data_IF_008741757655
#
_entry.id   IF_008741757655
#
_cell.length_a   1.000
_cell.length_b   1.000
_cell.length_c   1.000
_cell.angle_alpha   90.00
_cell.angle_beta   90.00
_cell.angle_gamma   90.00
#
_symmetry.space_group_name_H-M   'P 1'
#
loop_
_entity.id
_entity.type
_entity.pdbx_description
1 polymer ?
#
# COMPACT_ATOMS: atom_id res chain seq x y z
N UNK A 1 27.70 -14.38 -19.31
CA UNK A 1 27.01 -13.18 -18.51
C UNK A 1 25.58 -13.21 -19.29
N UNK A 2 24.85 -13.76 -18.50
CA UNK A 2 23.24 -13.81 -18.99
C UNK A 2 22.71 -12.40 -18.57
N UNK A 3 21.81 -11.75 -19.75
CA UNK A 3 21.37 -10.76 -19.94
C UNK A 3 19.67 -10.73 -19.81
N UNK A 4 18.78 -10.66 -18.41
CA UNK A 4 17.73 -10.52 -18.42
C UNK A 4 16.80 -9.85 -19.38
N UNK A 5 15.89 -10.27 -20.17
CA UNK A 5 14.79 -9.17 -20.54
C UNK A 5 14.05 -7.99 -19.74
N UNK A 6 13.30 -6.78 -20.38
CA UNK A 6 13.00 -5.63 -19.87
C UNK A 6 11.61 -6.75 -19.01
N UNK A 7 11.16 -7.85 -19.48
CA UNK A 7 9.95 -8.44 -18.51
C UNK A 7 10.11 -8.68 -17.91
N UNK A 8 11.59 -9.32 -17.04
CA UNK A 8 11.23 -9.98 -15.71
C UNK A 8 11.60 -8.59 -14.51
N UNK A 9 10.52 -8.87 -14.01
CA UNK A 9 10.35 -7.63 -13.08
C UNK A 9 11.68 -7.57 -11.78
N UNK A 10 12.06 -6.70 -11.49
CA UNK A 10 13.00 -6.50 -10.62
C UNK A 10 14.34 -5.61 -11.44
N UNK A 11 14.34 -6.57 -12.53
CA UNK A 11 15.72 -6.11 -12.88
C UNK A 11 16.30 -4.73 -13.32
N UNK A 12 17.44 -3.78 -13.82
CA UNK A 12 17.61 -2.49 -14.05
C UNK A 12 17.00 -2.67 -15.14
N UNK A 13 16.75 -3.17 -16.11
CA UNK A 13 15.68 -3.05 -17.56
C UNK A 13 14.41 -2.52 -17.16
N UNK A 14 14.12 -3.74 -16.50
CA UNK A 14 12.68 -3.51 -16.00
C UNK A 14 12.20 -2.56 -15.40
N UNK A 15 13.21 -1.84 -14.61
CA UNK A 15 12.83 -0.56 -13.43
C UNK A 15 13.08 0.36 -14.48
N UNK A 16 14.23 0.33 -15.85
CA UNK A 16 14.37 1.50 -16.40
C UNK A 16 13.07 1.66 -17.18
N UNK A 17 12.42 0.52 -18.42
CA UNK A 17 10.95 0.58 -18.80
C UNK A 17 10.27 1.27 -18.24
N UNK A 18 10.25 0.59 -16.75
CA UNK A 18 8.66 1.53 -16.21
C UNK A 18 8.89 2.74 -15.25
N UNK A 19 10.35 3.38 -15.86
CA UNK A 19 10.37 4.68 -15.50
C UNK A 19 9.93 5.56 -16.89
N UNK A 20 10.56 5.07 -17.67
CA UNK A 20 9.95 5.58 -18.80
C UNK A 20 8.70 5.78 -19.60
N UNK A 21 7.89 4.75 -19.02
CA UNK A 21 6.56 4.81 -19.01
C UNK A 21 6.14 6.15 -18.02
N UNK A 22 6.78 5.76 -16.63
CA UNK A 22 6.25 7.28 -15.70
C UNK A 22 6.21 8.18 -16.00
N UNK A 23 7.26 8.94 -16.87
CA UNK A 23 7.95 10.08 -17.27
C UNK A 23 7.31 10.43 -18.47
N UNK A 24 6.71 9.40 -19.70
CA UNK A 24 5.87 9.50 -20.63
C UNK A 24 4.49 10.12 -19.85
N UNK A 25 3.76 9.31 -19.00
CA UNK A 25 2.65 10.22 -18.36
C UNK A 25 3.12 11.54 -17.52
N UNK A 26 3.86 11.56 -16.88
CA UNK A 26 4.20 12.72 -16.06
C UNK A 26 4.31 13.89 -17.25
N UNK A 27 4.81 13.61 -18.72
CA UNK A 27 4.77 14.56 -19.71
C UNK A 27 3.76 14.69 -20.52
N UNK A 28 2.95 13.72 -20.56
CA UNK A 28 1.68 14.43 -21.05
C UNK A 28 0.48 14.67 -19.87
N UNK A 29 0.76 14.59 -18.72
CA UNK A 29 -0.08 14.93 -17.55
C UNK A 29 0.41 15.60 -16.24
N UNK A 30 1.65 16.54 -16.62
CA UNK A 30 1.96 16.83 -15.74
C UNK A 30 2.36 16.06 -14.53
N UNK A 31 2.38 16.57 -13.12
CA UNK A 31 2.48 15.89 -11.74
C UNK A 31 1.40 14.95 -11.53
N UNK A 32 1.43 13.54 -10.87
CA UNK A 32 0.68 13.42 -10.05
C UNK A 32 -0.45 13.61 -9.08
N UNK A 33 -1.26 13.30 -8.71
CA UNK A 33 -2.44 14.31 -7.78
C UNK A 33 -1.88 13.71 -6.36
N UNK A 34 -2.36 11.95 -6.64
CA UNK A 34 -2.40 11.41 -5.48
C UNK A 34 -1.08 10.37 -5.80
N UNK A 35 -0.20 10.01 -4.60
CA UNK A 35 0.46 9.26 -4.69
C UNK A 35 -0.15 7.91 -3.44
N UNK A 36 -0.75 6.70 -3.65
CA UNK A 36 -1.17 5.66 -2.66
C UNK A 36 -0.44 4.85 -2.39
N UNK A 37 -0.24 4.50 -1.61
CA UNK A 37 0.38 3.00 -0.66
C UNK A 37 -0.78 1.99 -0.50
N UNK A 38 -0.59 0.87 -0.95
CA UNK A 38 -1.47 -0.52 -0.65
C UNK A 38 -0.81 -1.41 -0.09
N UNK A 39 -0.54 -2.23 0.79
CA UNK A 39 -0.01 -2.86 1.85
C UNK A 39 -0.89 -4.25 1.85
N UNK A 40 -0.43 -5.66 2.07
CA UNK A 40 -1.30 -6.59 2.37
C UNK A 40 -1.13 -6.58 3.79
N UNK A 41 -2.13 -6.96 4.47
CA UNK A 41 -2.20 -7.14 5.33
C UNK A 41 -3.23 -8.75 5.88
N UNK A 42 -1.59 -9.58 6.08
CA UNK A 42 -1.91 -10.84 6.29
C UNK A 42 -2.84 -11.74 7.32
N UNK A 43 -3.85 -10.59 8.00
CA UNK A 43 -4.59 -10.77 9.26
C UNK A 43 -5.87 -10.30 8.79
N UNK A 44 -6.09 -10.57 7.40
CA UNK A 44 -7.40 -9.93 6.95
C UNK A 44 -8.20 -11.44 7.32
N UNK A 45 -9.31 -11.38 7.64
CA UNK A 45 -10.52 -12.37 8.27
C UNK A 45 -11.11 -13.35 6.89
N UNK A 46 -10.70 -12.42 5.47
CA UNK A 46 -10.85 -13.79 4.63
C UNK A 46 -9.05 -14.73 4.02
N UNK A 47 -8.48 -14.60 4.55
CA UNK A 47 -7.46 -15.13 4.44
C UNK A 47 -7.75 -16.06 5.88
N UNK A 48 -7.67 -15.44 6.85
CA UNK A 48 -7.82 -16.79 8.29
C UNK A 48 -9.25 -17.60 8.44
N UNK A 49 -10.19 -17.01 7.37
CA UNK A 49 -11.07 -18.03 7.11
C UNK A 49 -10.56 -19.71 6.42
N UNK A 50 -9.65 -19.20 5.27
CA UNK A 50 -9.45 -20.22 4.35
C UNK A 50 -8.02 -21.21 5.02
N UNK A 51 -7.77 -20.73 6.23
CA UNK A 51 -6.20 -21.25 6.73
C UNK A 51 -6.94 -22.70 7.65
N UNK A 52 -5.87 -23.62 7.26
CA UNK A 52 -6.07 -24.88 7.53
C UNK A 52 -5.21 -24.81 9.27
N UNK A 53 -5.71 -25.65 10.27
CA UNK A 53 -5.11 -25.67 11.71
C UNK A 53 -4.04 -25.74 11.44
N UNK A 54 -3.26 -24.93 12.22
CA UNK A 54 -2.02 -24.57 12.45
C UNK A 54 -1.28 -23.73 11.08
N UNK A 55 -1.97 -23.92 9.68
CA UNK A 55 -1.38 -22.77 9.14
C UNK A 55 -1.12 -21.57 9.67
N UNK A 56 -0.40 -20.46 9.22
CA UNK A 56 0.02 -19.21 9.15
C UNK A 56 -0.42 -18.55 7.60
N UNK A 57 -0.95 -17.09 7.70
CA UNK A 57 -1.06 -16.38 6.00
C UNK A 57 0.40 -17.20 5.17
N UNK A 58 1.74 -17.05 5.82
CA UNK A 58 2.63 -17.32 5.08
C UNK A 58 3.31 -18.98 4.55
N UNK A 59 2.10 -19.95 4.99
CA UNK A 59 1.94 -21.11 4.47
C UNK A 59 1.25 -21.20 3.24
N UNK A 60 0.10 -20.00 2.85
CA UNK A 60 -0.37 -19.87 2.27
C UNK A 60 0.06 -18.77 0.52
N UNK A 61 1.05 -18.58 0.61
CA UNK A 61 1.03 -16.89 -0.61
C UNK A 61 0.34 -17.49 -1.75
N UNK A 62 -0.17 -18.12 -2.41
CA UNK A 62 -1.31 -18.32 -3.16
C UNK A 62 -2.72 -17.57 -2.50
N UNK A 63 -2.95 -17.73 -1.68
CA UNK A 63 -3.96 -17.08 -0.92
C UNK A 63 -4.16 -15.72 -0.32
N UNK A 64 -2.65 -14.98 -0.38
CA UNK A 64 -1.98 -13.80 -0.34
C UNK A 64 -2.62 -13.36 -1.54
N UNK A 65 -2.01 -13.60 -2.83
CA UNK A 65 -2.19 -13.17 -3.91
C UNK A 65 -3.09 -12.76 -4.10
N UNK A 66 -3.67 -13.94 -4.45
CA UNK A 66 -5.21 -13.93 -4.43
C UNK A 66 -6.10 -12.44 -4.16
N UNK A 67 -6.09 -12.76 -2.66
CA UNK A 67 -7.17 -11.66 -1.98
C UNK A 67 -6.28 -10.84 -2.18
N UNK A 68 -5.37 -10.28 -2.05
CA UNK A 68 -4.81 -9.05 -2.04
C UNK A 68 -4.95 -8.30 -3.62
N UNK A 69 -5.01 -9.34 -4.71
CA UNK A 69 -5.36 -9.03 -5.75
C UNK A 69 -6.80 -8.03 -5.86
N UNK A 70 -7.50 -9.41 -5.50
CA UNK A 70 -8.89 -8.85 -5.40
C UNK A 70 -9.38 -7.67 -4.80
N UNK A 71 -8.69 -7.58 -3.61
CA UNK A 71 -8.82 -5.97 -2.63
C UNK A 71 -8.37 -4.81 -3.79
N UNK A 72 -6.76 -4.88 -3.90
CA UNK A 72 -6.89 -3.87 -4.73
C UNK A 72 -7.39 -3.67 -5.97
N UNK A 73 -8.15 -4.66 -6.76
CA UNK A 73 -8.83 -4.38 -7.98
C UNK A 73 -10.21 -3.70 -6.96
N UNK A 74 -10.43 -3.80 -6.01
CA UNK A 74 -12.25 -3.25 -5.46
C UNK A 74 -11.20 -1.87 -4.83
N UNK A 75 -10.17 -1.58 -4.89
CA UNK A 75 -9.91 0.12 -4.50
C UNK A 75 -9.45 0.70 -5.82
N UNK A 76 -9.16 0.44 -6.44
CA UNK A 76 -9.03 0.62 -7.83
C UNK A 76 -10.17 1.04 -8.40
N UNK A 77 -11.77 0.20 -8.19
CA UNK A 77 -12.59 0.70 -9.22
C UNK A 77 -13.64 1.58 -7.82
N UNK A 78 -13.09 1.56 -6.48
CA UNK A 78 -13.55 2.82 -5.47
C UNK A 78 -12.88 4.42 -6.26
N UNK A 79 -11.53 4.27 -6.87
CA UNK A 79 -11.24 5.36 -6.98
C UNK A 79 -11.67 5.93 -8.50
N UNK A 80 -11.60 5.20 -9.23
CA UNK A 80 -11.87 5.22 -10.89
C UNK A 80 -13.11 4.91 -11.23
N UNK A 81 -14.23 4.27 -10.75
CA UNK A 81 -15.17 4.29 -10.78
C UNK A 81 -16.47 4.78 -9.95
N UNK A 82 -16.41 4.55 -8.88
CA UNK A 82 -16.96 5.62 -7.48
C UNK A 82 -16.58 6.92 -7.81
N UNK A 83 -15.38 6.94 -8.33
CA UNK A 83 -14.75 8.87 -8.39
C UNK A 83 -14.75 9.23 -6.95
N UNK A 84 -14.50 8.77 -5.90
CA UNK A 84 -14.30 9.44 -4.43
C UNK A 84 -13.24 10.31 -4.28
N UNK A 85 -12.51 10.86 -5.11
CA UNK A 85 -11.73 11.89 -5.68
C UNK A 85 -11.62 12.84 -6.53
N UNK A 86 -12.75 12.06 -7.12
CA UNK A 86 -13.13 12.80 -8.93
C UNK A 86 -12.71 12.34 -9.80
N UNK A 87 -13.07 12.89 -11.02
CA UNK A 87 -13.01 11.90 -12.23
C UNK A 87 -10.87 11.77 -12.18
N UNK A 88 -11.33 10.76 -13.01
CA UNK A 88 -9.50 9.48 -13.05
C UNK A 88 -8.97 10.09 -14.55
N UNK A 89 -7.96 11.00 -14.97
CA UNK A 89 -7.68 11.03 -16.32
C UNK A 89 -6.56 10.10 -16.85
N UNK A 90 -5.71 9.21 -15.80
CA UNK A 90 -4.66 8.40 -15.73
C UNK A 90 -4.77 7.52 -14.45
N UNK A 91 -4.28 6.70 -14.56
CA UNK A 91 -3.29 5.77 -13.22
C UNK A 91 -2.46 5.23 -13.73
N UNK A 92 -1.51 4.65 -12.97
CA UNK A 92 -0.25 3.76 -12.91
C UNK A 92 -0.15 2.82 -11.58
N UNK A 93 0.18 1.89 -11.75
CA UNK A 93 0.82 1.27 -10.50
C UNK A 93 1.60 0.11 -10.80
N UNK A 94 2.38 -0.08 -9.47
CA UNK A 94 3.73 -1.40 -9.46
C UNK A 94 3.51 -2.25 -8.26
N UNK A 95 3.09 -3.42 -8.22
CA UNK A 95 2.94 -4.32 -6.95
C UNK A 95 4.59 -4.67 -6.70
N UNK A 96 5.07 -4.30 -5.63
CA UNK A 96 6.17 -5.17 -4.99
C UNK A 96 5.75 -5.75 -4.12
N UNK A 97 7.05 -7.70 -3.74
CA UNK A 97 7.14 -7.94 -2.94
C UNK A 97 8.20 -7.74 -1.76
N UNK A 98 7.30 -7.15 -0.98
CA UNK A 98 8.32 -6.91 0.31
C UNK A 98 9.05 -7.70 0.85
N UNK A 99 9.97 -7.60 1.47
CA UNK A 99 11.20 -8.44 2.22
C UNK A 99 10.36 -9.70 2.82
N UNK A 100 9.35 -9.55 3.77
CA UNK A 100 8.38 -10.49 4.43
C UNK A 100 7.09 -11.43 3.43
N UNK A 101 7.74 -10.96 1.91
CA UNK A 101 6.79 -11.98 1.22
C UNK A 101 5.39 -11.16 1.01
N UNK A 102 5.14 -10.56 1.84
CA UNK A 102 4.03 -9.65 1.31
C UNK A 102 3.79 -8.50 0.27
N UNK A 103 2.78 -8.95 -0.50
CA UNK A 103 2.58 -7.81 -1.46
C UNK A 103 2.48 -6.32 -1.51
N UNK A 104 2.93 -5.24 -1.67
CA UNK A 104 2.78 -4.08 -1.59
C UNK A 104 2.23 -3.02 -3.10
N UNK A 105 1.39 -2.43 -3.47
CA UNK A 105 1.62 -1.89 -4.37
C UNK A 105 1.55 -0.20 -4.27
N UNK A 106 2.25 0.38 -4.53
CA UNK A 106 2.71 2.21 -5.27
C UNK A 106 1.59 2.17 -6.47
N UNK A 107 0.90 3.28 -6.26
CA UNK A 107 -0.16 3.62 -7.08
C UNK A 107 0.07 5.32 -7.44
N UNK A 108 0.20 5.55 -8.60
CA UNK A 108 -0.13 6.98 -8.93
C UNK A 108 -1.38 7.44 -9.31
N UNK A 109 -2.38 8.36 -9.07
CA UNK A 109 -3.40 8.50 -9.89
C UNK A 109 -3.40 10.50 -10.51
N UNK A 110 -3.98 10.75 -11.77
CA UNK A 110 -3.84 11.59 -12.08
C UNK A 110 -5.30 12.30 -12.09
N UNK A 111 -5.99 12.81 -11.48
CA UNK A 111 -7.39 13.29 -11.14
C UNK A 111 -7.42 14.42 -12.48
N UNK A 112 -8.64 14.34 -13.55
CA UNK A 112 -8.53 15.57 -14.75
C UNK A 112 -9.38 16.62 -13.79
N UNK A 113 -9.84 17.40 -12.58
CA UNK A 113 -9.46 18.17 -12.09
C UNK A 113 -8.67 17.77 -11.14
N UNK A 114 -7.62 19.02 -10.89
CA UNK A 114 -6.15 19.20 -10.38
C UNK A 114 -6.29 19.34 -8.90
N UNK A 115 -5.91 18.37 -7.53
CA UNK A 115 -6.37 18.96 -6.42
C UNK A 115 -5.50 20.59 -6.43
N UNK A 116 -5.92 21.05 -5.30
CA UNK A 116 -5.34 22.58 -5.13
C UNK A 116 -4.72 22.37 -3.83
N UNK A 117 -3.73 23.18 -3.22
CA UNK A 117 -3.66 23.50 -1.69
C UNK A 117 -4.52 23.34 -0.89
N UNK A 118 -5.30 24.14 -1.16
CA UNK A 118 -6.70 24.04 0.21
C UNK A 118 -7.41 22.78 0.40
N UNK A 119 -7.34 21.92 -0.54
CA UNK A 119 -8.18 20.79 -0.99
C UNK A 119 -7.31 19.61 0.38
N UNK A 120 -6.09 19.98 0.40
CA UNK A 120 -5.84 18.34 0.66
C UNK A 120 -6.34 17.94 1.70
N UNK A 121 -6.78 18.80 2.89
CA UNK A 121 -7.16 18.54 4.41
C UNK A 121 -8.53 17.76 4.01
N UNK A 122 -9.59 18.32 3.12
CA UNK A 122 -10.83 16.95 2.89
C UNK A 122 -10.24 15.68 1.96
N UNK A 123 -8.86 15.53 1.75
CA UNK A 123 -8.71 14.30 1.12
C UNK A 123 -8.07 13.34 2.03
N UNK A 124 -6.64 13.92 2.65
CA UNK A 124 -6.13 13.50 3.50
C UNK A 124 -6.04 14.13 4.59
N UNK A 125 -6.04 12.83 5.91
CA UNK A 125 -6.20 12.96 6.85
C UNK A 125 -5.05 12.06 7.69
N UNK A 126 -4.21 13.15 8.83
CA UNK A 126 -3.11 12.13 9.51
C UNK A 126 -3.73 12.38 10.95
N UNK A 127 -5.10 12.55 11.20
CA UNK A 127 -5.32 12.26 12.40
C UNK A 127 -6.47 10.75 13.09
N UNK A 128 -5.99 10.63 14.32
CA UNK A 128 -6.80 9.40 15.16
C UNK A 128 -8.28 10.06 15.15
N UNK A 129 -8.92 8.84 14.41
CA UNK A 129 -10.49 8.94 14.69
C UNK A 129 -10.70 9.59 15.74
N UNK A 130 -11.64 10.01 16.29
CA UNK A 130 -12.58 10.19 17.32
C UNK A 130 -13.05 9.02 18.21
N UNK A 131 -12.66 7.93 19.23
CA UNK A 131 -13.25 6.75 19.68
C UNK A 131 -15.15 6.81 19.92
N UNK A 132 -15.45 8.07 19.95
CA UNK A 132 -16.94 8.23 20.48
C UNK A 132 -17.75 8.62 19.00
N UNK A 133 -17.46 8.90 18.18
CA UNK A 133 -17.86 9.47 17.07
C UNK A 133 -17.67 8.68 16.09
N UNK A 134 -16.62 8.07 15.86
CA UNK A 134 -15.88 6.72 14.74
C UNK A 134 -15.80 5.83 15.78
N UNK A 135 -16.00 5.07 16.45
CA UNK A 135 -15.30 3.80 16.79
C UNK A 135 -14.82 2.78 15.57
N UNK A 136 -15.46 2.67 14.54
CA UNK A 136 -14.83 1.32 13.69
C UNK A 136 -13.53 2.34 13.04
N UNK A 137 -13.60 3.69 12.54
CA UNK A 137 -12.54 4.18 11.74
C UNK A 137 -11.65 3.99 12.71
N UNK A 138 -12.08 4.79 14.02
CA UNK A 138 -10.44 4.44 15.78
C UNK A 138 -9.72 2.92 15.42
N UNK A 139 -10.97 2.13 15.84
CA UNK A 139 -10.10 0.09 15.52
C UNK A 139 -9.31 0.15 14.23
N UNK A 140 -9.80 0.77 13.27
CA UNK A 140 -9.03 0.30 12.03
C UNK A 140 -7.75 1.01 12.37
N UNK A 141 -7.65 1.90 12.32
CA UNK A 141 -6.45 3.14 12.45
C UNK A 141 -5.17 3.09 13.23
N UNK A 142 -5.77 2.89 14.59
CA UNK A 142 -5.41 2.50 15.88
C UNK A 142 -4.19 1.35 15.62
N UNK A 143 -5.44 0.00 15.00
CA UNK A 143 -4.58 -1.75 14.86
C UNK A 143 -3.52 -1.59 13.62
N UNK A 144 -3.80 -0.63 12.72
CA UNK A 144 -3.35 -1.05 11.26
C UNK A 144 -1.77 0.24 11.08
N UNK A 145 -2.27 1.64 11.17
CA UNK A 145 -1.22 2.47 11.21
C UNK A 145 -0.47 3.14 12.41
N UNK A 146 -0.84 2.46 13.64
CA UNK A 146 0.12 2.81 15.18
C UNK A 146 1.25 1.98 15.28
N UNK A 147 2.36 2.40 14.80
CA UNK A 147 3.26 1.47 15.33
C UNK A 147 3.35 1.00 17.36
N UNK A 148 3.77 0.14 16.98
CA UNK A 148 3.35 -0.25 18.99
C UNK A 148 4.16 0.60 19.57
N UNK A 149 3.61 0.55 20.84
CA UNK A 149 4.84 1.66 21.90
C UNK A 149 6.38 0.94 21.64
N UNK A 150 7.29 1.87 21.58
CA UNK A 150 8.60 2.16 21.61
C UNK A 150 8.67 1.82 22.79
N UNK A 151 9.91 0.90 23.46
CA UNK A 151 10.84 1.41 24.58
C UNK A 151 10.80 0.06 25.40
N UNK A 152 11.72 -0.21 26.34
CA UNK A 152 12.51 -1.12 27.50
C UNK A 152 11.36 -2.06 27.60
N UNK A 153 10.09 -2.15 27.97
CA UNK A 153 9.23 -2.58 28.26
C UNK A 153 8.79 -3.64 26.77
N UNK A 154 8.86 -3.42 26.11
CA UNK A 154 7.93 -3.62 24.91
C UNK A 154 9.04 -3.77 23.65
N UNK A 155 10.19 -4.79 23.86
CA UNK A 155 11.34 -5.49 23.33
C UNK A 155 11.28 -5.90 22.35
N UNK A 156 9.88 -6.37 21.70
CA UNK A 156 9.17 -6.93 20.91
C UNK A 156 8.75 -6.34 19.42
N UNK A 157 9.44 -5.54 19.41
CA UNK A 157 9.09 -4.15 18.34
C UNK A 157 10.41 -3.84 17.40
N UNK A 158 10.22 -3.80 16.21
CA UNK A 158 11.38 -4.16 15.55
C UNK A 158 12.20 -3.23 15.08
N UNK A 159 12.06 -2.19 16.31
CA UNK A 159 12.61 -0.61 16.16
C UNK A 159 13.83 -0.30 16.97
N UNK A 160 13.89 -1.89 17.94
CA UNK A 160 15.10 -1.99 19.03
C UNK A 160 16.57 -2.91 18.07
N UNK A 161 17.62 -2.30 18.11
CA UNK A 161 19.35 -2.74 17.73
C UNK A 161 19.47 -3.80 18.70
N UNK A 162 20.20 -4.23 18.28
CA UNK A 162 21.48 -5.76 18.84
C UNK A 162 21.26 -5.39 20.56
N UNK A 163 21.10 -4.20 21.02
CA UNK A 163 21.46 -3.60 22.11
C UNK A 163 20.32 -3.67 22.84
N UNK A 164 18.92 -3.83 22.25
CA UNK A 164 17.78 -4.02 23.11
C UNK A 164 17.28 -2.27 23.69
N UNK A 165 18.01 -1.22 22.53
CA UNK A 165 18.02 0.20 22.54
C UNK A 165 16.93 0.26 21.07
N UNK A 166 16.54 1.00 20.74
CA UNK A 166 15.01 2.24 20.06
C UNK A 166 16.15 2.59 19.26
N UNK A 167 16.15 2.42 18.29
CA UNK A 167 16.67 2.71 16.99
C UNK A 167 16.18 4.42 16.37
N UNK A 168 15.25 4.48 16.84
CA UNK A 168 13.92 5.74 16.50
C UNK A 168 13.87 6.79 18.02
#
# INVERSE_FOLDING_TARGET
>A
MCILPATFPGNPRYMHARTQDAMTYVRKYGRPDLFITFTCNPKWYTIAKELMPGQSAYDRPDLIARIYHLKLGKLMDVITKDQVFGPVCCRMHTINWQKRGLPHAHILIWLCDKTEATEIDHLISAEIPDPSADPELYEIVTTNMIHGPCGSRYNYTSCHNSDGKCTR
#
